data_IF_424478455730
#
_entry.id   IF_424478455730
#
_cell.length_a   1.000
_cell.length_b   1.000
_cell.length_c   1.000
_cell.angle_alpha   90.00
_cell.angle_beta   90.00
_cell.angle_gamma   90.00
#
_symmetry.space_group_name_H-M   'P 1'
#
loop_
_entity.id
_entity.type
_entity.pdbx_description
1 polymer ?
#
# COMPACT_ATOMS: atom_id res chain seq x y z
N UNK A 1 -52.86 30.34 39.18
CA UNK A 1 -51.56 30.18 39.85
C UNK A 1 -51.69 28.82 40.58
N UNK A 2 -52.64 28.24 41.53
CA UNK A 2 -52.03 27.39 43.09
C UNK A 2 -51.69 26.12 41.51
N UNK A 3 -52.91 25.66 40.68
CA UNK A 3 -52.79 24.10 39.75
C UNK A 3 -51.94 23.96 38.86
N UNK A 4 -51.42 25.71 38.17
CA UNK A 4 -50.29 25.73 37.29
C UNK A 4 -49.23 25.31 37.52
N UNK A 5 -48.74 25.85 38.74
CA UNK A 5 -47.81 25.65 39.75
C UNK A 5 -47.65 23.58 40.22
N UNK A 6 -48.79 23.40 40.78
CA UNK A 6 -48.78 21.67 40.81
C UNK A 6 -48.63 21.19 39.47
N UNK A 7 -49.02 21.31 38.28
CA UNK A 7 -49.13 21.32 37.19
C UNK A 7 -47.95 21.47 36.60
N UNK A 8 -46.90 22.08 36.78
CA UNK A 8 -45.93 22.04 36.38
C UNK A 8 -44.45 21.47 37.44
N UNK A 9 -44.83 21.11 38.38
CA UNK A 9 -44.01 20.10 39.78
C UNK A 9 -44.29 18.73 39.24
N UNK A 10 -45.28 18.61 39.04
CA UNK A 10 -45.75 16.95 38.55
C UNK A 10 -44.99 16.61 36.82
N UNK A 11 -45.13 17.80 36.11
CA UNK A 11 -44.17 17.26 34.86
C UNK A 11 -42.78 17.67 34.86
N UNK A 12 -42.22 18.14 35.83
CA UNK A 12 -40.80 18.23 36.38
C UNK A 12 -40.24 17.04 37.14
N UNK A 13 -40.95 16.36 37.67
CA UNK A 13 -41.21 15.36 38.05
C UNK A 13 -40.83 14.10 37.22
N UNK A 14 -42.25 13.76 36.42
CA UNK A 14 -42.76 12.69 35.51
C UNK A 14 -41.53 12.83 34.60
N UNK A 15 -41.33 13.72 34.07
CA UNK A 15 -40.72 13.58 32.51
C UNK A 15 -39.25 13.08 33.13
N UNK A 16 -38.18 13.32 33.81
CA UNK A 16 -36.95 12.71 34.10
C UNK A 16 -37.19 11.22 34.74
N UNK A 17 -37.99 10.95 35.67
CA UNK A 17 -38.15 9.66 35.96
C UNK A 17 -38.56 8.90 34.66
N UNK A 18 -38.99 9.29 33.83
CA UNK A 18 -39.78 8.37 32.51
C UNK A 18 -38.78 8.46 31.98
N UNK A 19 -37.73 9.42 31.47
CA UNK A 19 -36.47 9.45 31.07
C UNK A 19 -35.21 8.73 31.45
N UNK A 20 -35.57 8.04 32.54
CA UNK A 20 -34.87 7.59 33.39
C UNK A 20 -34.97 5.88 33.26
N UNK A 21 -36.67 6.00 33.42
CA UNK A 21 -37.10 4.41 33.07
C UNK A 21 -36.82 3.97 31.54
N UNK A 22 -36.68 4.82 30.79
CA UNK A 22 -36.71 4.26 29.18
C UNK A 22 -35.06 4.56 29.49
N UNK A 23 -33.90 5.37 29.85
CA UNK A 23 -32.68 4.79 29.60
C UNK A 23 -32.28 3.18 30.25
N UNK A 24 -32.90 3.32 31.47
CA UNK A 24 -32.47 1.96 32.28
C UNK A 24 -33.30 1.07 31.06
N UNK A 25 -34.32 1.04 30.41
CA UNK A 25 -35.01 -0.12 30.03
C UNK A 25 -34.20 -0.26 28.54
N UNK A 26 -33.99 0.97 28.01
CA UNK A 26 -33.15 0.95 27.15
C UNK A 26 -31.35 0.20 26.63
N UNK A 27 -31.06 0.55 28.34
CA UNK A 27 -29.86 -0.20 28.72
C UNK A 27 -29.78 -1.86 28.77
N UNK A 28 -31.00 -2.15 29.28
CA UNK A 28 -31.56 -3.66 29.73
C UNK A 28 -31.61 -4.42 28.90
N UNK A 29 -31.95 -3.83 27.61
CA UNK A 29 -32.12 -4.71 26.50
C UNK A 29 -31.14 -4.49 25.40
N UNK A 30 -30.01 -3.08 25.60
CA UNK A 30 -28.61 -3.47 24.98
C UNK A 30 -27.79 -4.52 25.27
N UNK A 31 -27.98 -4.95 26.92
CA UNK A 31 -27.15 -5.00 27.47
C UNK A 31 -27.56 -7.00 26.89
N UNK A 32 -28.77 -7.44 27.36
CA UNK A 32 -29.22 -8.59 27.04
C UNK A 32 -28.63 -8.54 25.37
N UNK A 33 -29.28 -7.90 24.33
CA UNK A 33 -29.09 -7.57 22.88
C UNK A 33 -27.68 -8.15 22.39
N UNK A 34 -26.31 -7.43 23.37
CA UNK A 34 -24.89 -7.47 23.16
C UNK A 34 -24.22 -8.69 23.41
N UNK A 35 -25.65 -9.38 24.32
CA UNK A 35 -24.76 -11.18 24.24
C UNK A 35 -25.41 -11.81 23.12
N UNK A 36 -26.72 -11.74 22.42
CA UNK A 36 -27.04 -12.07 21.50
C UNK A 36 -26.61 -11.58 20.27
N UNK A 37 -26.13 -10.42 19.67
CA UNK A 37 -25.46 -9.66 18.72
C UNK A 37 -24.00 -10.35 19.21
N UNK A 38 -23.83 -11.21 20.37
CA UNK A 38 -22.57 -12.31 19.62
C UNK A 38 -23.52 -13.00 18.35
N UNK A 39 -23.45 -12.49 17.45
CA UNK A 39 -23.88 -13.59 16.14
C UNK A 39 -23.13 -14.43 16.31
N UNK A 40 -23.36 -15.34 16.16
CA UNK A 40 -22.94 -16.86 15.85
C UNK A 40 -22.31 -17.07 14.41
N UNK A 41 -21.00 -17.13 14.89
CA UNK A 41 -19.98 -16.87 14.26
C UNK A 41 -19.63 -18.11 13.25
N UNK A 42 -20.92 -18.59 12.38
CA UNK A 42 -21.40 -19.55 12.03
C UNK A 42 -21.56 -19.87 10.14
N UNK A 43 -20.53 -19.60 9.67
CA UNK A 43 -20.32 -20.11 8.52
C UNK A 43 -21.52 -20.93 8.28
N UNK A 44 -22.80 -21.09 7.37
CA UNK A 44 -23.82 -22.40 8.21
C UNK A 44 -23.32 -23.30 6.51
N UNK A 45 -22.41 -22.99 5.41
CA UNK A 45 -21.94 -23.43 4.77
C UNK A 45 -20.64 -23.39 4.18
N UNK A 46 -19.65 -23.78 4.91
CA UNK A 46 -18.10 -23.44 4.28
C UNK A 46 -17.52 -23.45 3.02
N UNK A 47 -18.17 -24.50 2.29
CA UNK A 47 -18.15 -24.73 0.54
C UNK A 47 -18.48 -23.64 -0.39
N UNK A 48 -18.13 -22.68 -0.89
CA UNK A 48 -18.15 -21.56 -1.38
C UNK A 48 -18.98 -22.40 -3.13
N UNK A 49 -18.67 -23.61 -3.37
CA UNK A 49 -18.72 -23.94 -4.90
C UNK A 49 -20.27 -25.00 -4.38
N UNK A 50 -20.08 -25.33 -3.04
CA UNK A 50 -21.70 -25.69 -2.83
C UNK A 50 -22.75 -24.82 -2.67
N UNK A 51 -22.55 -23.66 -2.18
CA UNK A 51 -23.13 -22.39 -1.89
C UNK A 51 -23.65 -22.34 -3.85
N UNK A 52 -22.42 -21.98 -4.27
CA UNK A 52 -22.94 -21.50 -5.80
C UNK A 52 -24.17 -22.61 -6.41
N UNK A 53 -23.50 -23.81 -6.71
CA UNK A 53 -24.43 -24.87 -7.06
C UNK A 53 -26.26 -24.44 -6.60
N UNK A 54 -26.41 -24.34 -5.59
CA UNK A 54 -27.60 -24.10 -4.57
C UNK A 54 -28.23 -23.12 -4.77
N UNK A 55 -27.14 -21.94 -5.48
CA UNK A 55 -27.77 -21.14 -5.27
C UNK A 55 -28.55 -20.62 -6.95
N UNK A 56 -28.15 -21.24 -7.53
CA UNK A 56 -28.38 -21.52 -9.19
C UNK A 56 -28.10 -19.90 -9.78
N UNK A 57 -29.39 -18.74 -10.17
CA UNK A 57 -28.99 -17.57 -10.58
C UNK A 57 -29.10 -16.72 -9.87
N UNK A 58 -29.24 -16.83 -8.49
CA UNK A 58 -28.96 -16.15 -7.72
C UNK A 58 -27.69 -15.82 -6.59
N UNK A 59 -26.86 -16.87 -7.59
CA UNK A 59 -25.63 -16.59 -6.84
C UNK A 59 -25.06 -14.89 -6.33
N UNK A 60 -24.98 -14.44 -7.59
CA UNK A 60 -24.58 -12.64 -7.10
C UNK A 60 -25.46 -11.98 -6.12
N UNK A 61 -26.85 -12.10 -5.57
CA UNK A 61 -27.54 -12.01 -4.79
C UNK A 61 -27.00 -12.35 -3.79
N UNK A 62 -26.36 -13.79 -3.82
CA UNK A 62 -26.03 -14.38 -2.21
C UNK A 62 -24.54 -13.70 -1.82
N UNK A 63 -23.79 -13.56 -2.80
CA UNK A 63 -22.83 -13.23 -2.93
C UNK A 63 -22.56 -11.30 -1.86
N UNK A 64 -23.68 -10.81 -2.29
CA UNK A 64 -23.56 -9.39 -1.70
C UNK A 64 -24.33 -9.78 -0.39
N UNK A 65 -25.03 -10.58 -0.05
CA UNK A 65 -25.26 -10.94 1.09
C UNK A 65 -24.26 -11.49 2.38
N UNK A 66 -23.35 -12.51 1.63
CA UNK A 66 -22.28 -13.09 2.39
C UNK A 66 -21.16 -11.51 2.48
N UNK A 67 -21.17 -10.46 1.52
CA UNK A 67 -20.51 -9.30 1.09
C UNK A 67 -20.15 -8.30 2.29
N UNK A 68 -22.29 -8.79 2.66
CA UNK A 68 -22.69 -7.80 3.92
C UNK A 68 -22.07 -8.04 5.14
N UNK A 69 -22.01 -9.95 5.63
CA UNK A 69 -21.69 -10.46 6.28
C UNK A 69 -20.14 -10.25 6.28
N UNK A 70 -19.50 -9.91 5.87
CA UNK A 70 -17.99 -9.77 6.05
C UNK A 70 -17.77 -8.49 6.40
N UNK A 71 -18.32 -7.28 5.95
CA UNK A 71 -18.17 -5.94 6.39
C UNK A 71 -18.92 -6.00 7.80
N UNK A 72 -19.45 -6.40 8.08
CA UNK A 72 -20.67 -6.70 9.35
C UNK A 72 -19.32 -6.96 10.93
N UNK A 73 -18.94 -8.21 10.08
CA UNK A 73 -18.00 -9.05 10.74
C UNK A 73 -16.59 -8.03 11.04
N UNK A 74 -16.14 -8.28 10.46
CA UNK A 74 -15.02 -6.88 10.33
C UNK A 74 -15.18 -5.83 11.06
N UNK A 75 -16.35 -5.18 11.20
CA UNK A 75 -16.87 -3.72 11.56
C UNK A 75 -16.81 -4.33 12.54
N UNK A 76 -17.56 -5.48 13.42
CA UNK A 76 -18.38 -5.42 14.77
C UNK A 76 -16.99 -5.45 15.50
N UNK A 77 -15.96 -6.78 15.03
CA UNK A 77 -14.55 -6.66 15.94
C UNK A 77 -13.55 -5.97 15.59
N UNK A 78 -13.42 -5.31 14.75
CA UNK A 78 -12.66 -3.93 14.55
C UNK A 78 -12.84 -2.77 16.16
N UNK A 79 -14.44 -2.72 15.52
CA UNK A 79 -14.79 -1.68 17.26
C UNK A 79 -14.50 -2.23 18.27
N UNK A 80 -14.70 -3.36 18.38
CA UNK A 80 -14.39 -4.02 19.55
C UNK A 80 -12.72 -4.04 19.94
N UNK A 81 -12.05 -4.00 19.11
CA UNK A 81 -10.40 -4.11 19.16
C UNK A 81 -10.19 -5.60 19.03
N UNK A 82 -11.04 -6.43 18.52
CA UNK A 82 -10.99 -8.12 18.51
C UNK A 82 -10.06 -8.12 17.39
N UNK A 83 -8.50 -8.90 17.78
CA UNK A 83 -7.51 -9.44 16.54
C UNK A 83 -8.34 -10.75 15.87
N UNK A 84 -9.01 -11.26 16.02
CA UNK A 84 -9.58 -12.98 15.74
C UNK A 84 -10.44 -12.26 14.63
N UNK A 85 -10.23 -12.65 13.56
CA UNK A 85 -10.63 -12.37 12.16
C UNK A 85 -10.54 -13.53 11.11
N UNK A 86 -10.57 -14.74 11.74
CA UNK A 86 -10.85 -15.98 11.54
C UNK A 86 -11.52 -16.26 10.36
N UNK A 87 -12.72 -15.82 10.26
CA UNK A 87 -13.81 -15.83 9.77
C UNK A 87 -13.63 -15.18 8.50
N UNK A 88 -12.63 -13.86 7.85
CA UNK A 88 -12.77 -13.24 7.28
C UNK A 88 -12.96 -13.55 5.87
N UNK A 89 -11.78 -14.90 5.75
CA UNK A 89 -11.32 -15.85 4.64
C UNK A 89 -12.25 -16.31 3.95
N UNK A 90 -13.10 -17.39 5.05
CA UNK A 90 -14.11 -18.04 5.08
C UNK A 90 -15.44 -17.52 3.65
N UNK A 91 -15.22 -16.32 4.23
CA UNK A 91 -16.13 -15.31 4.19
C UNK A 91 -16.13 -14.48 2.60
N UNK A 92 -14.85 -14.58 2.32
CA UNK A 92 -14.33 -13.73 1.37
C UNK A 92 -14.03 -14.79 0.01
N UNK A 93 -14.09 -16.08 0.63
CA UNK A 93 -14.02 -16.76 -0.06
C UNK A 93 -15.67 -17.15 -1.25
N UNK A 94 -16.27 -17.56 -0.18
CA UNK A 94 -17.41 -17.79 -0.60
C UNK A 94 -18.48 -16.33 -0.95
N UNK A 95 -18.45 -15.57 -1.05
CA UNK A 95 -18.21 -14.04 -1.75
C UNK A 95 -17.80 -14.17 -2.95
N UNK A 96 -16.16 -14.06 -3.49
CA UNK A 96 -16.17 -14.11 -4.60
C UNK A 96 -16.03 -15.50 -5.81
N UNK A 97 -16.45 -16.34 -4.32
CA UNK A 97 -17.08 -17.51 -5.12
C UNK A 97 -18.35 -17.64 -5.91
N UNK A 98 -18.82 -16.89 -5.88
CA UNK A 98 -20.41 -16.89 -5.99
C UNK A 98 -20.62 -15.67 -7.01
N UNK A 99 -19.36 -14.71 -6.86
CA UNK A 99 -19.40 -13.50 -7.88
C UNK A 99 -18.59 -13.17 -8.07
N UNK A 100 -17.67 -13.68 -9.32
CA UNK A 100 -16.02 -13.38 -9.45
C UNK A 100 -15.85 -11.89 -10.39
N UNK A 101 -16.97 -11.21 -10.23
CA UNK A 101 -17.09 -9.96 -10.62
C UNK A 101 -17.19 -8.61 -9.79
N UNK A 102 -17.40 -8.95 -8.33
CA UNK A 102 -18.04 -8.36 -7.55
C UNK A 102 -16.74 -7.81 -6.81
N UNK A 103 -15.71 -6.67 -7.48
CA UNK A 103 -14.72 -5.68 -7.79
C UNK A 103 -14.03 -5.77 -5.82
N UNK A 104 -15.29 -5.25 -5.44
CA UNK A 104 -15.09 -4.71 -4.22
C UNK A 104 -14.90 -5.56 -3.14
N UNK A 105 -15.17 -6.67 -2.90
CA UNK A 105 -15.26 -7.78 -2.28
C UNK A 105 -14.17 -8.03 -2.29
N UNK A 106 -12.92 -8.01 -3.19
CA UNK A 106 -11.64 -8.53 -3.74
C UNK A 106 -10.58 -7.26 -2.63
N UNK A 107 -11.09 -6.14 -3.39
CA UNK A 107 -10.50 -4.63 -3.18
C UNK A 107 -10.79 -4.76 -1.67
N UNK A 108 -11.24 -4.62 -1.34
CA UNK A 108 -11.79 -3.98 0.45
C UNK A 108 -11.36 -5.59 1.46
N UNK A 109 -12.01 -6.49 1.60
CA UNK A 109 -11.43 -8.15 1.59
C UNK A 109 -9.74 -7.95 1.78
N UNK A 110 -9.57 -7.54 0.85
CA UNK A 110 -7.80 -7.73 0.94
C UNK A 110 -7.05 -6.69 1.58
N UNK A 111 -7.69 -5.36 1.60
CA UNK A 111 -7.22 -4.87 3.02
C UNK A 111 -7.99 -5.41 3.85
N UNK A 112 -8.49 -5.68 4.90
CA UNK A 112 -9.06 -6.22 5.50
C UNK A 112 -8.42 -7.68 6.05
N UNK A 113 -7.37 -8.40 5.11
CA UNK A 113 -6.61 -9.61 5.28
C UNK A 113 -5.66 -9.01 5.65
N UNK A 114 -4.89 -7.90 5.12
CA UNK A 114 -3.32 -7.73 4.94
C UNK A 114 -3.13 -6.85 6.29
N UNK A 115 -3.94 -6.08 6.55
CA UNK A 115 -3.69 -5.16 7.88
C UNK A 115 -3.33 -6.02 8.94
N UNK A 116 -2.29 -5.43 9.48
CA UNK A 116 -1.57 -6.18 10.52
C UNK A 116 -2.69 -6.03 11.81
N UNK A 117 -3.25 -6.85 13.02
CA UNK A 117 -3.91 -7.03 14.17
C UNK A 117 -3.72 -5.14 15.10
N UNK A 118 -4.59 -4.66 15.82
CA UNK A 118 -6.12 -4.70 15.53
C UNK A 118 -6.39 -4.27 14.08
N UNK A 119 -5.88 -3.80 13.32
CA UNK A 119 -6.53 -3.07 12.21
C UNK A 119 -6.96 -3.92 11.06
N UNK A 120 -6.40 -5.26 10.87
CA UNK A 120 -6.70 -6.49 10.16
C UNK A 120 -6.15 -7.60 10.36
N UNK A 121 -6.22 -8.52 9.65
CA UNK A 121 -6.23 -10.07 10.21
C UNK A 121 -4.47 -10.66 10.05
N UNK A 122 -3.57 -9.46 9.42
CA UNK A 122 -1.98 -9.71 9.49
C UNK A 122 -2.04 -11.17 8.15
N UNK A 123 -2.54 -11.31 7.40
CA UNK A 123 -2.48 -12.40 6.50
C UNK A 123 -2.37 -11.46 4.84
N UNK A 124 -1.47 -10.51 4.80
CA UNK A 124 -0.83 -10.71 3.38
C UNK A 124 -1.08 -11.55 2.21
N UNK A 125 -0.49 -12.87 3.09
CA UNK A 125 -0.75 -14.14 1.93
C UNK A 125 -1.98 -14.08 1.41
N UNK A 126 -2.85 -13.91 2.41
CA UNK A 126 -4.58 -14.19 1.89
C UNK A 126 -5.21 -13.18 1.08
N UNK A 127 -4.26 -11.86 1.28
CA UNK A 127 -4.55 -10.92 0.59
C UNK A 127 -4.31 -10.88 -0.74
N UNK A 128 -2.83 -11.20 -0.73
CA UNK A 128 -2.27 -11.39 -2.61
C UNK A 128 -3.04 -12.69 -3.37
N UNK A 129 -3.68 -13.75 -2.40
CA UNK A 129 -4.44 -14.53 -2.83
C UNK A 129 -5.80 -14.24 -3.20
N UNK A 130 -6.83 -13.62 -2.79
CA UNK A 130 -7.86 -13.21 -2.91
C UNK A 130 -7.20 -11.79 -4.55
N UNK A 131 -6.58 -11.27 -3.96
CA UNK A 131 -6.21 -10.14 -5.34
C UNK A 131 -5.86 -10.98 -6.70
N UNK A 132 -5.46 -11.67 -6.78
CA UNK A 132 -5.09 -12.79 -7.72
C UNK A 132 -6.22 -13.50 -7.95
N UNK A 133 -6.58 -14.02 -7.49
CA UNK A 133 -8.17 -14.60 -8.04
C UNK A 133 -9.05 -13.14 -8.62
N UNK A 134 -9.06 -12.54 -8.24
CA UNK A 134 -9.93 -11.01 -8.30
C UNK A 134 -9.40 -10.80 -10.53
N UNK A 135 -8.22 -10.84 -10.37
CA UNK A 135 -6.90 -10.22 -11.35
C UNK A 135 -7.40 -11.70 -12.56
N UNK A 136 -7.43 -12.75 -12.23
CA UNK A 136 -7.83 -14.07 -12.91
C UNK A 136 -9.34 -13.79 -13.78
N UNK A 137 -10.03 -13.31 -12.74
CA UNK A 137 -11.65 -12.93 -13.36
C UNK A 137 -11.91 -12.12 -14.01
N UNK A 138 -11.01 -10.61 -13.52
CA UNK A 138 -11.25 -9.50 -14.32
C UNK A 138 -9.67 -8.28 -14.67
N UNK A 139 -8.61 -9.27 -15.85
CA UNK A 139 -7.69 -9.10 -15.90
C UNK A 139 -7.50 -7.88 -16.49
N UNK A 140 -8.73 -6.58 -16.87
CA UNK A 140 -8.39 -5.66 -17.23
C UNK A 140 -8.92 -4.29 -16.29
N UNK A 141 -9.24 -5.13 -15.14
CA UNK A 141 -9.28 -4.06 -13.94
C UNK A 141 -8.17 -3.50 -13.45
N UNK A 142 -7.41 -2.27 -13.93
CA UNK A 142 -6.51 -1.91 -13.18
C UNK A 142 -6.04 -1.52 -11.63
N UNK A 143 -7.10 -1.65 -10.88
CA UNK A 143 -6.89 -1.07 -9.63
C UNK A 143 -7.01 -2.47 -8.73
N UNK A 144 -6.96 -3.37 -9.26
CA UNK A 144 -6.63 -5.20 -8.60
C UNK A 144 -5.18 -4.75 -8.66
N UNK A 145 -4.27 -4.55 -10.03
CA UNK A 145 -2.90 -4.47 -9.82
C UNK A 145 -2.28 -3.90 -8.86
N UNK A 146 -2.97 -1.97 -8.62
CA UNK A 146 -2.87 -1.42 -8.03
C UNK A 146 -3.04 -1.81 -6.43
N UNK A 147 -4.41 -2.68 -6.14
CA UNK A 147 -4.13 -2.88 -4.82
C UNK A 147 -2.89 -4.01 -4.28
N UNK A 148 -2.91 -5.27 -5.78
CA UNK A 148 -1.57 -5.92 -5.25
C UNK A 148 -0.14 -4.74 -4.94
N UNK A 149 -0.14 -4.36 -5.97
CA UNK A 149 1.74 -3.82 -5.83
C UNK A 149 1.53 -3.12 -4.40
N UNK A 150 0.52 -2.60 -3.53
CA UNK A 150 0.43 -1.67 -2.00
C UNK A 150 1.23 -3.20 -1.48
N UNK A 151 -0.21 -4.47 -1.42
CA UNK A 151 0.50 -5.20 -0.89
C UNK A 151 1.85 -5.62 -0.80
N UNK A 152 2.51 -6.03 -1.50
CA UNK A 152 3.85 -6.18 -2.18
C UNK A 152 4.56 -5.16 -1.30
N UNK A 153 4.45 -3.98 -1.43
CA UNK A 153 4.75 -2.59 -1.09
C UNK A 153 5.01 -2.62 0.96
N UNK A 154 4.02 -2.39 1.03
CA UNK A 154 3.56 -1.96 2.15
C UNK A 154 3.39 -3.33 3.14
N UNK A 155 2.96 -4.23 3.07
CA UNK A 155 3.29 -5.36 3.86
C UNK A 155 3.92 -6.48 4.05
N UNK A 156 4.03 -6.57 2.20
CA UNK A 156 5.69 -8.44 2.46
C UNK A 156 6.70 -7.36 2.13
N UNK A 157 6.87 -5.91 1.58
CA UNK A 157 8.31 -5.64 1.67
C UNK A 157 8.38 -6.18 -0.25
N UNK A 158 8.09 -6.75 -0.49
CA UNK A 158 8.61 -7.59 -1.80
C UNK A 158 8.68 -6.31 -3.03
N UNK A 159 9.71 -5.54 -2.88
CA UNK A 159 9.71 -4.42 -3.84
C UNK A 159 9.78 -4.91 -5.66
N UNK A 160 10.63 -5.82 -5.62
CA UNK A 160 10.33 -6.62 -6.80
C UNK A 160 9.19 -7.03 -7.67
N UNK A 161 8.07 -7.85 -6.89
CA UNK A 161 6.89 -8.00 -6.96
C UNK A 161 5.72 -6.36 -7.04
N UNK A 162 6.45 -5.68 -5.97
CA UNK A 162 5.26 -4.60 -6.14
C UNK A 162 5.23 -3.80 -7.41
N UNK A 163 6.94 -3.47 -8.03
CA UNK A 163 7.30 -3.09 -9.20
C UNK A 163 6.45 -3.72 -10.03
N UNK A 164 6.75 -5.35 -10.32
CA UNK A 164 6.07 -5.81 -11.60
C UNK A 164 4.11 -5.37 -11.37
N UNK A 165 3.59 -5.66 -10.41
CA UNK A 165 2.53 -5.76 -10.08
C UNK A 165 2.05 -4.14 -10.34
N UNK A 166 2.98 -2.71 -10.46
CA UNK A 166 2.21 -1.72 -10.93
C UNK A 166 2.25 -1.73 -12.29
N UNK A 167 3.35 -2.11 -12.46
CA UNK A 167 4.04 -2.22 -13.84
C UNK A 167 2.98 -2.69 -15.37
N UNK A 168 2.81 -4.14 -14.50
CA UNK A 168 1.51 -4.31 -15.13
C UNK A 168 -0.15 -4.01 -15.36
N UNK A 169 -0.16 -3.33 -14.08
CA UNK A 169 -1.51 -2.23 -13.45
C UNK A 169 -1.53 -1.45 -14.49
N UNK A 170 -0.07 -0.66 -15.08
CA UNK A 170 -0.21 0.74 -15.99
C UNK A 170 0.00 0.31 -17.39
N UNK A 171 -0.41 -1.18 -17.77
CA UNK A 171 -0.58 -1.42 -19.41
C UNK A 171 -2.48 -1.66 -19.29
N UNK A 172 -3.04 -2.13 -18.22
CA UNK A 172 -4.65 -1.47 -18.44
C UNK A 172 -5.13 -0.91 -19.02
N UNK A 173 -6.71 -0.92 -19.82
CA UNK A 173 -7.48 0.04 -19.97
C UNK A 173 -7.57 1.04 -18.74
N UNK A 174 -7.74 2.60 -18.63
CA UNK A 174 -7.92 3.26 -18.08
C UNK A 174 -6.91 3.56 -17.08
N UNK A 175 -6.05 2.76 -16.70
CA UNK A 175 -5.01 2.65 -16.35
C UNK A 175 -4.12 4.39 -15.79
N UNK A 176 -4.08 4.79 -14.59
CA UNK A 176 -3.25 6.37 -14.52
C UNK A 176 -2.20 6.15 -14.66
N UNK A 177 -1.57 7.20 -15.08
CA UNK A 177 0.21 7.18 -15.33
C UNK A 177 0.99 6.91 -14.27
N UNK A 178 0.26 7.55 -12.84
CA UNK A 178 1.11 7.01 -11.94
C UNK A 178 1.10 5.70 -11.28
N UNK A 179 0.63 4.69 -12.04
CA UNK A 179 1.03 3.36 -12.03
C UNK A 179 2.14 3.08 -12.66
N UNK A 180 2.68 3.53 -13.38
CA UNK A 180 3.96 3.62 -14.34
C UNK A 180 5.02 4.28 -13.38
N UNK A 181 4.78 5.40 -12.78
CA UNK A 181 5.47 5.93 -11.94
C UNK A 181 6.21 4.95 -10.54
N UNK A 182 4.71 4.78 -10.22
CA UNK A 182 5.32 3.97 -8.65
C UNK A 182 6.05 2.77 -9.13
N UNK A 183 5.66 2.38 -9.77
CA UNK A 183 6.71 0.94 -10.81
C UNK A 183 7.91 1.05 -11.29
N UNK A 184 8.58 2.18 -11.59
CA UNK A 184 9.89 3.14 -11.86
C UNK A 184 9.96 3.53 -10.17
N UNK A 185 9.28 4.01 -9.24
CA UNK A 185 10.18 4.29 -7.72
C UNK A 185 10.40 3.36 -7.31
N UNK A 186 9.09 2.47 -7.19
CA UNK A 186 9.54 1.31 -6.05
C UNK A 186 10.40 0.29 -7.05
N UNK A 187 10.91 -0.06 -8.36
CA UNK A 187 11.94 -0.78 -8.43
C UNK A 187 13.22 -0.29 -8.51
N UNK A 188 13.32 1.43 -8.25
CA UNK A 188 14.66 1.62 -7.44
C UNK A 188 15.19 1.46 -6.39
N UNK A 189 13.93 1.59 -5.51
CA UNK A 189 14.03 0.84 -4.16
C UNK A 189 14.35 -0.54 -3.38
N UNK A 190 13.94 -1.24 -4.64
CA UNK A 190 14.16 -2.61 -4.71
C UNK A 190 15.61 -2.97 -5.23
N UNK A 191 16.14 -2.00 -5.15
CA UNK A 191 17.74 -2.65 -6.01
C UNK A 191 17.55 -2.82 -7.89
N UNK A 192 16.34 -2.49 -8.56
CA UNK A 192 16.24 -2.58 -9.79
C UNK A 192 16.79 -1.45 -10.42
N UNK A 193 17.75 -1.38 -10.55
CA UNK A 193 18.33 0.05 -11.09
C UNK A 193 18.02 0.31 -12.80
N UNK A 194 18.21 -0.82 -13.49
CA UNK A 194 18.32 -0.81 -14.72
C UNK A 194 16.44 -0.94 -15.13
N UNK A 195 15.85 -1.58 -14.63
CA UNK A 195 14.04 -1.20 -14.67
C UNK A 195 14.36 -0.02 -14.52
N UNK A 196 14.06 0.44 -13.10
CA UNK A 196 13.85 1.71 -13.18
C UNK A 196 13.97 2.92 -13.92
N UNK A 197 15.59 2.97 -14.72
CA UNK A 197 15.78 3.83 -15.37
C UNK A 197 15.04 3.39 -16.63
N UNK A 198 14.77 1.76 -17.04
CA UNK A 198 14.14 1.92 -18.47
C UNK A 198 12.54 2.69 -18.14
N UNK A 199 12.02 2.57 -17.54
CA UNK A 199 10.47 2.46 -16.72
C UNK A 199 10.47 4.96 -16.92
N UNK A 200 11.25 5.36 -15.90
CA UNK A 200 11.42 6.63 -15.87
C UNK A 200 11.88 6.99 -17.48
N UNK A 201 12.92 6.59 -18.62
CA UNK A 201 12.82 6.86 -19.54
C UNK A 201 11.72 6.67 -20.66
N UNK A 202 10.94 5.55 -20.52
CA UNK A 202 10.03 5.51 -21.19
C UNK A 202 8.80 6.44 -20.88
N UNK A 203 8.67 6.87 -19.47
CA UNK A 203 7.76 8.09 -19.06
C UNK A 203 8.10 9.35 -19.45
N UNK A 204 9.22 9.45 -19.80
CA UNK A 204 10.49 10.66 -20.27
C UNK A 204 9.56 11.32 -21.86
N UNK A 205 9.99 9.92 -22.57
CA UNK A 205 9.75 9.92 -23.96
C UNK A 205 8.55 9.34 -24.31
N UNK A 206 7.31 9.10 -23.74
CA UNK A 206 5.89 8.96 -23.82
C UNK A 206 5.13 10.39 -23.39
N UNK A 207 5.28 10.61 -22.32
CA UNK A 207 4.55 11.63 -21.83
C UNK A 207 4.47 13.44 -22.85
N UNK A 208 3.30 13.25 -23.07
CA UNK A 208 3.52 15.26 -23.35
C UNK A 208 3.46 16.89 -22.33
N UNK A 209 2.95 16.22 -21.09
CA UNK A 209 3.11 16.73 -20.24
C UNK A 209 4.57 17.49 -19.79
N UNK A 210 4.97 18.89 -19.86
CA UNK A 210 6.29 19.18 -19.29
C UNK A 210 6.56 19.03 -17.99
N UNK A 211 5.91 19.24 -17.24
CA UNK A 211 6.05 18.91 -15.34
C UNK A 211 6.32 17.70 -15.59
N UNK A 212 5.83 16.24 -16.15
CA UNK A 212 6.17 15.06 -15.73
C UNK A 212 7.00 14.77 -16.55
N UNK A 213 7.71 15.41 -17.65
CA UNK A 213 8.65 15.21 -18.23
C UNK A 213 10.31 15.35 -17.64
N UNK A 214 9.89 16.55 -16.86
CA UNK A 214 11.13 17.42 -15.91
C UNK A 214 11.24 16.39 -14.97
N UNK A 215 10.13 15.95 -14.35
CA UNK A 215 9.94 15.52 -12.97
C UNK A 215 10.61 13.80 -13.17
N UNK A 216 10.43 13.17 -14.46
CA UNK A 216 11.09 12.03 -15.07
C UNK A 216 12.73 12.30 -15.47
N UNK A 217 13.11 13.29 -16.08
CA UNK A 217 14.46 13.65 -16.08
C UNK A 217 15.39 13.79 -14.98
N UNK A 218 14.54 14.42 -13.64
CA UNK A 218 15.29 13.98 -12.46
C UNK A 218 15.63 13.09 -11.96
N UNK A 219 14.83 12.27 -12.29
CA UNK A 219 14.76 10.84 -11.42
C UNK A 219 15.97 9.99 -12.20
N UNK A 220 15.60 10.11 -13.31
CA UNK A 220 16.59 9.33 -14.70
C UNK A 220 18.08 9.92 -14.28
N UNK A 221 18.49 11.31 -14.10
CA UNK A 221 19.74 12.10 -13.25
C UNK A 221 20.09 11.28 -12.49
N UNK A 222 18.94 11.36 -11.21
CA UNK A 222 19.61 10.76 -9.78
C UNK A 222 19.72 9.50 -9.62
N UNK A 223 19.17 8.61 -10.76
CA UNK A 223 19.31 7.19 -10.80
C UNK A 223 20.57 6.99 -11.79
N UNK A 224 21.35 7.90 -12.27
CA UNK A 224 22.40 7.80 -12.86
C UNK A 224 23.97 8.29 -11.71
N UNK A 225 23.35 9.18 -10.84
CA UNK A 225 24.00 9.43 -10.30
C UNK A 225 24.48 8.21 -9.09
N UNK A 226 23.23 7.78 -8.76
CA UNK A 226 23.28 6.40 -7.82
C UNK A 226 24.37 5.36 -8.57
N UNK A 227 24.12 4.72 -9.76
CA UNK A 227 24.71 4.23 -10.17
C UNK A 227 26.29 4.56 -10.59
N UNK A 228 26.54 6.12 -11.03
CA UNK A 228 27.56 7.12 -10.63
C UNK A 228 28.69 6.69 -9.34
N UNK A 229 27.96 6.62 -8.28
CA UNK A 229 28.29 6.73 -6.98
C UNK A 229 28.95 5.23 -6.78
N UNK A 230 27.82 4.01 -7.01
CA UNK A 230 28.22 2.78 -6.92
C UNK A 230 29.20 2.31 -7.32
N UNK A 231 29.51 2.95 -8.12
CA UNK A 231 30.93 2.30 -9.67
C UNK A 231 32.28 2.93 -8.76
N UNK A 232 32.34 4.02 -8.30
CA UNK A 232 33.13 5.06 -7.82
C UNK A 232 33.47 4.21 -6.42
N UNK A 233 32.31 3.70 -5.34
CA UNK A 233 32.83 3.47 -4.56
C UNK A 233 33.52 1.65 -4.60
N UNK A 234 32.94 0.89 -5.72
CA UNK A 234 33.57 -0.28 -5.98
C UNK A 234 35.50 0.11 -6.59
N UNK A 235 35.37 1.04 -7.02
CA UNK A 235 36.83 2.03 -7.62
C UNK A 235 37.80 2.13 -6.49
N UNK A 236 37.04 2.73 -5.66
CA UNK A 236 37.96 2.85 -4.58
C UNK A 236 38.20 1.65 -3.62
N UNK A 237 37.27 0.67 -3.46
CA UNK A 237 37.02 -0.63 -3.08
C UNK A 237 38.27 -1.53 -3.48
N UNK A 238 38.85 -1.53 -4.65
CA UNK A 238 40.01 -1.79 -5.49
C UNK A 238 41.65 -0.71 -4.81
N UNK A 239 41.26 0.46 -5.01
CA UNK A 239 42.60 1.73 -4.02
C UNK A 239 42.70 0.74 -2.64
N UNK A 240 41.41 0.55 -2.02
CA UNK A 240 41.73 0.23 -0.57
C UNK A 240 42.71 -1.12 -0.42
N UNK A 241 42.52 -2.15 -1.89
CA UNK A 241 43.24 -3.57 -2.00
C UNK A 241 44.83 -2.89 -1.84
N UNK A 242 44.90 -2.31 -2.83
CA UNK A 242 45.88 -1.74 -3.39
C UNK A 242 47.12 -0.78 -2.26
N UNK A 243 46.56 -0.11 -2.09
CA UNK A 243 47.47 0.80 -1.36
C UNK A 243 46.92 1.17 0.28
N UNK A 244 45.80 -0.16 0.92
CA UNK A 244 46.20 0.12 2.62
C UNK A 244 44.99 0.74 2.86
N UNK A 245 44.16 1.68 1.73
CA UNK A 245 43.53 3.01 2.68
C UNK A 245 42.48 3.63 1.45
N UNK A 246 41.40 3.63 1.81
CA UNK A 246 40.20 4.54 0.52
C UNK A 246 40.95 5.70 0.12
N UNK A 247 40.45 6.52 -1.31
CA UNK A 247 41.63 7.41 -1.60
C UNK A 247 40.44 8.53 -0.92
N UNK A 248 40.98 9.83 -0.34
CA UNK A 248 40.50 10.88 0.26
C UNK A 248 40.17 11.88 -0.65
N UNK A 249 40.10 11.78 -1.90
CA UNK A 249 39.81 12.54 -3.18
C UNK A 249 39.88 11.81 -4.42
N UNK A 250 38.97 12.18 -5.61
CA UNK A 250 39.22 11.04 -6.67
C UNK A 250 40.43 11.43 -7.55
N UNK A 251 41.06 12.74 -7.44
CA UNK A 251 42.41 12.96 -7.76
C UNK A 251 43.78 11.26 -7.66
N UNK A 252 43.12 11.07 -6.18
CA UNK A 252 44.20 9.74 -6.14
C UNK A 252 43.90 8.87 -6.79
N UNK A 253 42.54 8.40 -7.81
CA UNK A 253 41.93 7.54 -8.27
C UNK A 253 42.52 7.86 -9.70
N UNK A 254 42.59 8.39 -10.18
CA UNK A 254 43.07 9.14 -11.36
C UNK A 254 44.40 8.93 -11.16
N UNK A 255 45.37 9.40 -10.43
CA UNK A 255 46.30 9.13 -10.56
C UNK A 255 47.04 7.45 -10.16
N UNK A 256 46.46 6.84 -9.87
CA UNK A 256 46.22 5.56 -9.69
C UNK A 256 46.14 5.04 -10.63
N UNK A 257 45.76 5.48 -11.83
CA UNK A 257 45.04 4.98 -13.57
C UNK A 257 44.00 4.08 -13.23
N UNK A 258 42.88 4.00 -12.34
CA UNK A 258 41.83 3.41 -11.92
C UNK A 258 40.63 4.21 -12.56
N UNK A 259 40.64 5.66 -12.80
CA UNK A 259 40.27 6.43 -13.73
C UNK A 259 40.85 7.31 -14.48
N UNK A 260 40.03 7.60 -16.09
CA UNK A 260 40.52 8.03 -16.90
C UNK A 260 40.75 10.01 -16.67
N UNK A 261 39.84 10.22 -16.21
CA UNK A 261 39.54 11.21 -15.25
C UNK A 261 38.47 11.54 -14.38
N UNK A 262 38.42 13.04 -14.18
CA UNK A 262 37.37 12.89 -12.89
C UNK A 262 36.32 12.93 -13.26
N UNK A 263 35.17 12.47 -13.58
CA UNK A 263 33.82 12.33 -13.48
C UNK A 263 33.15 13.36 -12.86
N UNK A 264 32.43 13.76 -13.82
CA UNK A 264 31.07 14.48 -13.42
C UNK A 264 29.48 13.99 -13.06
N UNK A 265 29.03 14.48 -12.60
CA UNK A 265 27.18 14.19 -12.39
C UNK A 265 26.86 14.45 -13.98
N UNK A 266 25.62 14.06 -13.82
CA UNK A 266 24.49 14.53 -15.17
C UNK A 266 24.54 16.01 -15.18
N UNK A 267 25.24 16.51 -14.53
CA UNK A 267 25.09 18.35 -14.50
C UNK A 267 26.51 18.62 -15.09
N UNK A 268 27.80 18.08 -14.83
CA UNK A 268 29.06 18.28 -15.36
C UNK A 268 29.56 18.57 -13.60
N UNK A 269 29.11 18.65 -12.98
CA UNK A 269 30.37 18.80 -11.46
C UNK A 269 30.58 17.49 -11.17
N UNK A 270 32.05 17.62 -10.56
CA UNK A 270 32.79 16.40 -10.45
C UNK A 270 32.22 15.67 -8.46
N UNK A 271 32.16 14.38 -9.13
CA UNK A 271 31.92 13.81 -7.70
C UNK A 271 32.75 14.13 -6.89
N UNK A 272 32.75 13.58 -5.33
CA UNK A 272 33.53 13.96 -4.01
C UNK A 272 33.35 12.45 -3.79
N UNK A 273 34.38 12.52 -2.54
CA UNK A 273 34.26 11.25 -1.37
C UNK A 273 33.58 12.31 0.12
N UNK A 274 32.60 11.31 0.36
CA UNK A 274 32.57 12.07 1.61
C UNK A 274 33.40 11.34 3.19
N UNK A 275 32.91 12.28 4.12
CA UNK A 275 33.81 11.91 5.37
C UNK A 275 34.00 10.42 5.65
N UNK A 276 32.92 9.56 5.46
CA UNK A 276 32.61 8.14 5.27
C UNK A 276 33.51 7.43 3.99
N UNK A 277 34.07 8.32 3.30
CA UNK A 277 35.17 7.87 2.29
C UNK A 277 34.09 7.09 0.93
N UNK A 278 32.63 7.37 1.08
CA UNK A 278 31.65 6.78 0.13
C UNK A 278 31.95 8.29 -1.15
N UNK A 279 31.33 7.62 -2.26
CA UNK A 279 31.00 8.48 -3.29
C UNK A 279 29.98 9.28 -2.86
N UNK A 280 29.80 10.53 -3.65
CA UNK A 280 28.53 11.12 -3.41
C UNK A 280 28.52 12.56 -4.22
N UNK A 281 27.45 13.09 -4.34
CA UNK A 281 27.09 14.53 -4.99
C UNK A 281 28.18 15.82 -4.44
N UNK A 282 28.77 16.47 -5.34
CA UNK A 282 29.23 17.81 -5.06
C UNK A 282 28.02 18.69 -3.78
N UNK A 283 28.83 19.67 -3.04
CA UNK A 283 27.55 20.55 -2.19
C UNK A 283 27.56 21.71 -3.42
N UNK A 284 28.20 21.66 -4.37
CA UNK A 284 27.87 22.96 -4.84
C UNK A 284 26.45 22.34 -6.43
N UNK A 285 26.50 21.28 -6.49
CA UNK A 285 25.70 20.25 -7.89
C UNK A 285 23.89 20.53 -7.18
N UNK A 286 23.30 21.12 -8.06
CA UNK A 286 21.95 21.81 -7.57
C UNK A 286 21.36 19.83 -8.07
N UNK A 287 21.69 19.04 -8.10
CA UNK A 287 21.19 17.74 -7.75
C UNK A 287 20.99 17.21 -6.55
N UNK A 288 21.84 17.99 -5.94
CA UNK A 288 21.78 17.45 -4.45
C UNK A 288 20.91 18.34 -3.69
N UNK A 289 20.11 19.56 -3.79
CA UNK A 289 19.03 20.22 -3.03
C UNK A 289 18.32 19.10 -3.41
N UNK A 290 18.01 18.79 -4.31
CA UNK A 290 16.79 18.22 -5.45
C UNK A 290 16.54 16.59 -4.85
N UNK A 291 17.84 16.11 -4.71
CA UNK A 291 17.86 14.72 -3.83
C UNK A 291 17.45 15.09 -2.33
N UNK A 292 17.78 15.78 -2.14
CA UNK A 292 17.23 16.21 -0.38
C UNK A 292 15.79 16.30 0.03
N UNK A 293 15.26 17.32 -0.98
CA UNK A 293 13.95 17.26 -1.19
C UNK A 293 12.68 15.95 -1.40
N UNK A 294 13.59 15.63 -2.41
CA UNK A 294 12.60 14.11 -2.88
C UNK A 294 12.61 13.07 -1.59
N UNK A 295 14.06 13.15 -0.46
CA UNK A 295 14.40 12.20 0.56
C UNK A 295 13.18 13.30 1.82
N UNK A 296 12.87 14.42 1.59
CA UNK A 296 11.92 14.44 3.00
C UNK A 296 10.32 13.85 2.25
N UNK A 297 10.20 13.65 1.70
CA UNK A 297 8.89 12.92 1.45
C UNK A 297 8.56 11.27 1.06
N UNK A 298 10.06 10.58 1.67
CA UNK A 298 9.75 8.86 1.69
C UNK A 298 9.57 9.17 3.36
#
# INVERSE_FOLDING_TARGET
>A
MKSEKTIAWVLLLVLPLGFAAIWRLQHGIDAQRAGLSQERDDVLLRSGRLVKIMSLEYAPLLADIYWTRVVQYYGNKHVRGQANLELLWPLLDITTTLDPNLLISYRFGAMFLSQAAPAGAGRPDLAVQLIQRGIQANPEYWRLYEDLGFVYYFDLKDYPKAAEAFLEGSKKPSAQLWMKVMAAKVAAEGDSFATSMFLWKDIYDSTPDPAVKENALLHLRLLKVREDCQRLDALADEYAKRYGKRPARISQMVQAGLLRGIPGDPLGFAYIFGQDGKAQLNLDSPLLEQQLLLDRFK
#
